data_IF_147331852658
#
_entry.id   IF_147331852658
#
_cell.length_a   1.000
_cell.length_b   1.000
_cell.length_c   1.000
_cell.angle_alpha   90.00
_cell.angle_beta   90.00
_cell.angle_gamma   90.00
#
_symmetry.space_group_name_H-M   'P 1'
#
loop_
_entity.id
_entity.type
_entity.pdbx_description
1 polymer ?
#
# COMPACT_ATOMS: atom_id res chain seq x y z
N UNK A 1 30.73 -17.71 -1.45
CA UNK A 1 29.61 -16.47 -1.48
C UNK A 1 30.16 -15.85 -2.95
N UNK A 2 28.73 -15.71 -3.68
CA UNK A 2 28.91 -15.56 -4.66
C UNK A 2 28.25 -13.56 -4.94
N UNK A 3 28.87 -13.03 -5.10
CA UNK A 3 28.64 -11.44 -4.92
C UNK A 3 28.35 -11.08 -6.49
N UNK A 4 27.27 -10.85 -6.78
CA UNK A 4 26.52 -10.62 -8.00
C UNK A 4 26.64 -8.92 -8.26
N UNK A 5 27.48 -8.66 -9.06
CA UNK A 5 27.46 -7.08 -9.12
C UNK A 5 26.91 -6.40 -10.67
N UNK A 6 25.91 -5.87 -10.56
CA UNK A 6 24.97 -5.62 -11.48
C UNK A 6 25.95 -4.07 -11.83
N UNK A 7 26.24 -3.76 -13.09
CA UNK A 7 26.76 -2.36 -13.88
C UNK A 7 25.47 -2.42 -14.54
N UNK A 8 25.50 -1.02 -13.79
CA UNK A 8 24.18 -0.16 -15.26
C UNK A 8 24.31 0.55 -15.84
N UNK A 9 25.21 0.58 -16.87
CA UNK A 9 26.14 0.95 -17.68
C UNK A 9 24.37 2.34 -18.71
N UNK A 10 24.21 3.48 -18.18
CA UNK A 10 24.21 3.92 -18.98
C UNK A 10 24.34 3.83 -20.72
N UNK A 11 23.70 2.82 -21.18
CA UNK A 11 23.87 2.60 -22.71
C UNK A 11 24.18 4.11 -23.63
N UNK A 12 25.12 4.20 -24.11
CA UNK A 12 26.20 5.42 -25.07
C UNK A 12 25.45 4.71 -26.46
N UNK A 13 23.97 4.85 -27.04
CA UNK A 13 24.02 4.47 -28.27
C UNK A 13 24.59 5.29 -29.40
N UNK A 14 25.07 4.90 -30.12
CA UNK A 14 25.40 5.67 -30.99
C UNK A 14 24.60 6.57 -31.75
N UNK A 15 24.66 7.62 -32.56
CA UNK A 15 24.16 8.96 -32.78
C UNK A 15 23.97 8.55 -34.24
N UNK A 16 22.44 8.53 -34.33
CA UNK A 16 22.37 7.77 -35.71
C UNK A 16 20.86 8.51 -35.98
N UNK A 17 20.65 9.51 -36.00
CA UNK A 17 19.38 10.48 -36.68
C UNK A 17 18.12 9.63 -36.04
N UNK A 18 17.86 10.56 -35.17
CA UNK A 18 15.93 11.37 -35.08
C UNK A 18 14.80 10.75 -35.39
N UNK A 19 14.77 9.40 -34.59
CA UNK A 19 13.73 9.20 -33.92
C UNK A 19 13.76 8.68 -32.58
N UNK A 20 12.98 8.76 -31.59
CA UNK A 20 12.12 8.31 -30.72
C UNK A 20 13.89 7.68 -29.81
N UNK A 21 14.17 8.30 -28.64
CA UNK A 21 15.23 7.73 -27.72
C UNK A 21 14.29 6.58 -26.70
N UNK A 22 14.54 5.23 -26.71
CA UNK A 22 14.88 4.56 -25.90
C UNK A 22 15.58 4.60 -24.76
N UNK A 23 14.67 5.16 -23.69
CA UNK A 23 15.75 4.86 -22.27
C UNK A 23 15.33 3.87 -21.58
N UNK A 24 16.56 3.69 -20.63
CA UNK A 24 16.66 2.42 -19.98
C UNK A 24 15.62 2.68 -18.05
N UNK A 25 15.39 4.23 -18.11
CA UNK A 25 14.54 4.28 -17.29
C UNK A 25 13.90 5.42 -17.99
N UNK A 26 12.66 5.40 -18.81
CA UNK A 26 12.00 6.16 -19.43
C UNK A 26 10.84 6.25 -18.36
N UNK A 27 11.08 8.05 -18.04
CA UNK A 27 10.10 8.25 -16.90
C UNK A 27 8.60 8.33 -17.90
N UNK A 28 8.02 7.86 -18.68
CA UNK A 28 6.95 7.83 -18.58
C UNK A 28 6.59 6.07 -19.51
N UNK A 29 7.39 4.96 -19.17
CA UNK A 29 7.08 3.60 -19.38
C UNK A 29 8.71 3.17 -17.91
N UNK A 30 8.55 2.81 -16.97
CA UNK A 30 9.07 2.21 -16.51
C UNK A 30 9.03 0.41 -16.65
N UNK A 31 10.14 0.52 -17.28
CA UNK A 31 10.34 -1.01 -17.98
C UNK A 31 10.66 -1.85 -17.01
N UNK A 32 9.71 -2.51 -16.62
CA UNK A 32 9.57 -4.08 -15.48
C UNK A 32 10.64 -4.31 -15.29
N UNK A 33 11.08 -3.95 -13.74
CA UNK A 33 12.24 -4.03 -13.00
C UNK A 33 11.80 -6.05 -13.37
N UNK A 34 12.73 -6.71 -14.21
CA UNK A 34 12.18 -7.54 -13.97
C UNK A 34 13.00 -8.13 -12.68
N UNK A 35 12.03 -9.01 -12.10
CA UNK A 35 11.94 -9.44 -10.53
C UNK A 35 13.09 -10.42 -11.04
N UNK A 36 14.40 -10.33 -11.04
CA UNK A 36 15.40 -10.78 -10.68
C UNK A 36 15.35 -11.10 -8.96
N UNK A 37 14.76 -12.29 -8.65
CA UNK A 37 14.88 -12.83 -7.26
C UNK A 37 16.27 -12.08 -6.34
N UNK A 38 15.96 -10.80 -5.68
CA UNK A 38 17.34 -10.25 -5.15
C UNK A 38 17.30 -11.03 -3.78
N UNK A 39 17.76 -12.30 -3.78
CA UNK A 39 17.74 -13.18 -2.79
C UNK A 39 19.21 -13.06 -2.31
N UNK A 40 20.15 -12.87 -3.00
CA UNK A 40 21.54 -13.06 -2.88
C UNK A 40 22.65 -11.85 -3.05
N UNK A 41 21.93 -10.10 -3.34
CA UNK A 41 22.60 -9.00 -3.53
C UNK A 41 23.36 -8.47 -2.22
N UNK A 42 24.68 -8.45 -2.04
CA UNK A 42 25.52 -8.00 -0.81
C UNK A 42 26.17 -7.09 -1.46
N UNK A 43 25.99 -6.13 -2.64
CA UNK A 43 26.19 -4.88 -3.08
C UNK A 43 25.63 -4.20 -4.36
N UNK A 44 25.21 -3.33 -4.39
CA UNK A 44 25.18 -2.84 -5.80
C UNK A 44 25.76 -1.49 -5.83
N UNK A 45 26.73 -1.51 -7.18
CA UNK A 45 27.20 -0.47 -7.61
C UNK A 45 26.78 0.30 -8.24
N UNK A 46 26.28 1.74 -8.38
CA UNK A 46 25.75 2.73 -9.56
C UNK A 46 27.15 3.19 -10.27
N UNK A 47 27.35 3.57 -11.23
CA UNK A 47 28.11 4.08 -12.24
C UNK A 47 27.64 5.07 -13.02
N UNK A 48 28.20 6.38 -12.65
CA UNK A 48 28.01 7.46 -14.04
C UNK A 48 29.18 7.60 -14.42
N UNK A 49 28.98 7.72 -15.69
CA UNK A 49 30.22 8.09 -16.78
C UNK A 49 30.36 9.34 -16.73
N UNK A 50 29.48 10.65 -16.83
CA UNK A 50 29.36 11.72 -16.53
C UNK A 50 29.64 12.34 -15.41
N UNK A 51 30.51 13.29 -15.52
CA UNK A 51 30.66 14.13 -14.03
C UNK A 51 30.03 15.20 -14.69
N UNK A 52 29.07 15.20 -12.96
CA UNK A 52 28.22 16.56 -13.89
C UNK A 52 26.37 15.69 -14.08
N UNK A 53 26.14 14.67 -14.92
CA UNK A 53 24.74 14.40 -15.20
C UNK A 53 24.22 13.41 -14.64
N UNK A 54 24.47 12.91 -13.12
CA UNK A 54 23.43 12.30 -12.42
C UNK A 54 22.52 13.40 -12.62
N UNK A 55 21.15 13.34 -13.46
CA UNK A 55 20.88 14.57 -13.24
C UNK A 55 19.88 14.32 -11.91
N UNK A 56 19.29 15.31 -11.08
CA UNK A 56 19.35 15.51 -9.43
C UNK A 56 17.98 14.33 -9.58
N UNK A 57 16.78 13.96 -10.88
CA UNK A 57 16.31 12.67 -10.72
C UNK A 57 17.19 11.63 -10.02
N UNK A 58 17.99 10.86 -10.84
CA UNK A 58 18.65 9.62 -10.60
C UNK A 58 19.35 9.46 -9.37
N UNK A 59 20.08 10.23 -8.71
CA UNK A 59 20.46 10.83 -7.36
C UNK A 59 19.05 10.86 -6.11
N UNK A 60 18.24 11.15 -6.33
CA UNK A 60 17.38 11.60 -5.80
C UNK A 60 16.31 9.95 -5.64
N UNK A 61 16.24 9.59 -6.64
CA UNK A 61 15.31 8.38 -6.71
C UNK A 61 16.62 6.88 -6.44
N UNK A 62 17.59 7.28 -6.36
CA UNK A 62 18.53 6.04 -5.44
C UNK A 62 18.28 6.45 -3.70
N UNK A 63 19.00 8.30 -3.75
CA UNK A 63 19.18 8.39 -2.51
C UNK A 63 17.91 8.58 -1.30
N UNK A 64 16.59 9.13 -2.12
CA UNK A 64 15.61 9.17 -1.63
C UNK A 64 14.95 7.66 -1.56
N UNK A 65 14.76 6.52 -2.29
CA UNK A 65 13.87 6.04 -2.79
C UNK A 65 14.68 4.61 -2.36
N UNK A 66 15.91 4.05 -2.78
CA UNK A 66 16.23 2.85 -3.08
C UNK A 66 17.32 2.75 -1.50
N UNK A 67 18.28 3.90 -1.10
CA UNK A 67 19.25 4.01 -0.07
C UNK A 67 18.52 3.52 1.47
N UNK A 68 17.41 4.34 1.79
CA UNK A 68 16.49 4.26 3.36
C UNK A 68 16.49 2.82 3.30
N UNK A 69 16.12 1.97 2.54
CA UNK A 69 15.68 0.82 2.54
C UNK A 69 16.03 -0.65 2.21
N UNK A 70 17.44 -0.78 1.94
CA UNK A 70 18.65 -1.35 1.24
C UNK A 70 19.98 -1.62 1.65
N UNK A 71 20.11 -0.37 1.73
CA UNK A 71 21.57 -0.03 2.09
C UNK A 71 21.90 0.71 3.30
N UNK A 72 23.06 0.42 4.25
CA UNK A 72 23.57 1.23 5.21
C UNK A 72 24.84 1.94 5.26
N UNK A 73 25.85 1.51 4.70
CA UNK A 73 27.09 1.86 3.78
C UNK A 73 27.08 2.21 2.51
N UNK A 74 27.39 3.70 2.36
CA UNK A 74 27.59 4.47 1.04
C UNK A 74 28.91 4.75 1.14
N UNK A 75 29.73 4.27 -0.03
CA UNK A 75 31.06 4.45 -0.43
C UNK A 75 31.38 5.37 -1.63
N UNK A 76 31.68 6.71 -1.68
CA UNK A 76 31.90 7.51 -3.00
C UNK A 76 33.63 6.96 -2.99
N UNK A 77 33.72 6.81 -4.33
CA UNK A 77 34.92 6.85 -4.85
C UNK A 77 35.21 7.18 -6.26
N UNK A 78 35.31 8.28 -6.68
CA UNK A 78 35.40 8.74 -8.04
C UNK A 78 33.98 9.33 -8.65
N UNK A 79 33.78 8.19 -9.70
CA UNK A 79 32.77 8.00 -10.59
C UNK A 79 31.94 6.54 -10.10
N UNK A 80 32.23 6.25 -8.77
CA UNK A 80 31.66 4.93 -8.16
C UNK A 80 31.01 5.44 -7.22
N UNK A 81 29.71 4.99 -6.78
CA UNK A 81 28.80 5.15 -5.60
C UNK A 81 28.69 3.06 -5.33
N UNK A 82 29.36 3.06 -3.83
CA UNK A 82 28.79 1.58 -3.97
C UNK A 82 28.11 1.62 -2.53
N UNK A 83 26.82 0.50 -2.86
CA UNK A 83 26.08 0.93 -1.81
C UNK A 83 26.10 -0.76 -1.31
N UNK A 84 26.53 -0.77 0.07
CA UNK A 84 26.80 -2.14 0.82
C UNK A 84 25.23 -2.79 1.69
N UNK A 85 24.42 -3.75 1.48
CA UNK A 85 23.60 -4.33 2.46
C UNK A 85 23.83 -4.33 3.73
N UNK A 86 23.34 -3.84 4.86
CA UNK A 86 23.42 -4.07 6.14
C UNK A 86 22.91 -5.70 6.06
N UNK A 87 23.84 -6.15 6.71
CA UNK A 87 23.81 -8.09 7.08
C UNK A 87 22.33 -7.66 8.08
N UNK A 88 21.75 -6.87 8.29
CA UNK A 88 20.33 -7.17 9.37
C UNK A 88 19.98 -5.46 9.51
N UNK A 89 18.87 -5.17 7.96
CA UNK A 89 18.37 -3.88 8.21
C UNK A 89 17.30 -4.37 8.48
N UNK A 90 17.26 -4.04 9.78
CA UNK A 90 15.22 -3.46 10.42
C UNK A 90 15.21 -2.20 9.64
N UNK A 91 13.28 -2.64 8.47
CA UNK A 91 13.40 -1.22 8.15
C UNK A 91 12.20 -0.76 8.88
N UNK A 92 12.68 0.21 9.82
CA UNK A 92 11.53 0.73 10.92
C UNK A 92 10.34 1.14 10.20
N UNK A 93 9.09 1.25 9.96
CA UNK A 93 8.35 1.89 9.75
C UNK A 93 7.96 1.16 8.48
N UNK A 94 8.34 -0.01 7.80
CA UNK A 94 7.33 -1.16 7.23
C UNK A 94 7.14 -2.24 7.45
N UNK A 95 5.84 -2.83 7.42
CA UNK A 95 5.46 -3.91 8.53
C UNK A 95 5.11 -5.18 7.36
N UNK A 96 5.21 -5.97 7.96
CA UNK A 96 4.79 -7.96 7.17
C UNK A 96 3.31 -7.46 6.36
N UNK A 97 3.19 -7.59 5.77
CA UNK A 97 2.04 -7.92 5.11
C UNK A 97 2.17 -8.45 3.79
N UNK A 98 0.58 -8.42 3.24
CA UNK A 98 0.22 -9.16 1.16
C UNK A 98 0.81 -7.96 0.93
N UNK A 99 0.35 -6.66 0.69
CA UNK A 99 0.69 -5.44 0.32
C UNK A 99 1.61 -4.41 1.42
N UNK A 100 2.92 -4.45 1.45
CA UNK A 100 3.37 -3.79 1.67
C UNK A 100 4.28 -2.64 1.02
N UNK A 101 3.41 -2.15 0.27
CA UNK A 101 3.80 -1.40 -0.79
C UNK A 101 5.75 -1.02 -1.32
N UNK A 102 6.65 -1.83 -0.65
CA UNK A 102 8.43 -1.83 -0.99
C UNK A 102 8.51 -1.33 -2.14
N UNK A 103 7.99 -2.64 -3.09
CA UNK A 103 8.44 -2.19 -4.53
C UNK A 103 7.65 -1.43 -5.40
N UNK A 104 6.52 -0.61 -5.02
CA UNK A 104 6.01 0.27 -5.80
C UNK A 104 6.70 1.55 -5.85
N UNK A 105 6.79 2.09 -7.12
CA UNK A 105 7.51 2.87 -7.22
C UNK A 105 6.68 4.65 -7.33
N UNK A 106 5.87 4.42 -7.83
CA UNK A 106 4.73 5.41 -7.56
C UNK A 106 3.13 4.96 -7.59
N UNK A 107 2.97 4.17 -8.47
CA UNK A 107 1.34 3.38 -8.42
C UNK A 107 1.33 1.95 -7.49
N UNK A 108 0.71 1.72 -7.04
CA UNK A 108 0.10 0.26 -6.23
C UNK A 108 0.06 -0.88 -7.49
N UNK A 109 0.82 -0.82 -7.79
CA UNK A 109 0.82 -1.54 -8.84
C UNK A 109 -0.42 -2.95 -9.00
N UNK A 110 -0.71 -3.49 -8.21
CA UNK A 110 -1.58 -4.11 -8.14
C UNK A 110 -3.12 -4.00 -7.19
N UNK A 111 -3.46 -2.84 -7.35
CA UNK A 111 -4.62 -2.29 -7.22
C UNK A 111 -5.21 -1.50 -8.66
N UNK A 112 -6.62 -1.58 -8.72
CA UNK A 112 -7.49 -0.59 -9.74
C UNK A 112 -7.87 0.57 -9.16
N UNK A 113 -7.31 1.82 -9.97
CA UNK A 113 -7.60 3.01 -9.59
C UNK A 113 -8.46 4.08 -10.19
N UNK A 114 -8.96 4.43 -9.23
CA UNK A 114 -9.85 6.10 -9.85
C UNK A 114 -9.83 6.85 -9.33
N UNK A 115 -9.10 7.75 -9.88
CA UNK A 115 -8.01 9.18 -9.31
C UNK A 115 -9.26 10.54 -10.49
N UNK A 116 -10.55 9.97 -10.62
CA UNK A 116 -11.37 11.36 -11.05
C UNK A 116 -11.39 12.25 -9.71
N UNK A 117 -11.44 12.22 -9.06
CA UNK A 117 -11.48 13.36 -7.80
C UNK A 117 -9.85 14.00 -7.21
N UNK A 118 -8.67 13.10 -7.87
CA UNK A 118 -7.49 13.12 -7.18
C UNK A 118 -6.17 12.46 -7.57
N UNK A 119 -5.63 12.17 -6.57
CA UNK A 119 -3.94 10.99 -7.15
C UNK A 119 -4.45 9.97 -6.05
N UNK A 120 -3.50 8.61 -6.18
CA UNK A 120 -3.53 7.95 -5.55
C UNK A 120 -1.95 7.31 -5.77
N UNK A 121 -1.15 7.47 -5.03
CA UNK A 121 0.60 6.89 -4.49
C UNK A 121 0.95 6.51 -3.52
N UNK A 122 1.79 5.69 -3.69
CA UNK A 122 2.36 5.00 -2.85
C UNK A 122 4.20 6.35 -2.89
N UNK A 123 4.27 6.87 -1.34
CA UNK A 123 4.76 7.85 -0.69
C UNK A 123 5.68 6.96 0.29
N UNK A 124 7.20 7.33 0.14
CA UNK A 124 8.15 7.22 1.24
C UNK A 124 8.00 6.96 2.57
N UNK A 125 7.23 8.13 2.73
CA UNK A 125 7.32 8.10 4.66
C UNK A 125 5.50 8.71 5.30
N UNK A 126 5.11 8.62 5.66
CA UNK A 126 3.83 9.25 6.50
C UNK A 126 3.72 8.61 8.05
N UNK A 127 4.07 10.03 9.10
CA UNK A 127 3.86 9.40 10.46
C UNK A 127 4.59 8.12 10.64
N UNK A 128 5.98 8.08 10.32
CA UNK A 128 6.66 7.21 11.03
C UNK A 128 6.29 6.08 10.33
N UNK A 129 5.34 5.79 9.17
CA UNK A 129 4.81 4.11 8.20
C UNK A 129 6.00 4.82 7.25
N UNK A 130 6.87 3.75 6.27
CA UNK A 130 7.29 4.24 5.53
C UNK A 130 6.51 3.44 4.08
N UNK A 131 6.49 3.89 2.89
CA UNK A 131 5.89 3.08 1.77
C UNK A 131 4.39 3.12 1.85
N UNK A 132 3.75 3.65 2.10
CA UNK A 132 2.41 4.03 2.42
C UNK A 132 1.99 4.75 1.02
N UNK A 133 0.47 4.03 1.13
CA UNK A 133 -0.55 4.13 -0.13
C UNK A 133 -1.21 5.97 0.07
N UNK A 134 -0.88 6.90 -0.64
CA UNK A 134 -1.53 8.02 -0.32
C UNK A 134 -2.76 8.40 -1.48
N UNK A 135 -4.26 7.93 -1.00
CA UNK A 135 -5.10 8.80 -1.44
C UNK A 135 -5.37 10.48 -1.39
N UNK A 136 -4.73 11.21 -2.75
CA UNK A 136 -5.09 12.59 -1.67
C UNK A 136 -6.73 12.87 -3.03
N UNK A 137 -7.63 13.46 -2.28
CA UNK A 137 -8.44 14.23 -3.02
C UNK A 137 -8.25 15.62 -3.06
N UNK A 138 -8.83 16.30 -4.40
CA UNK A 138 -8.68 17.53 -4.04
C UNK A 138 -10.03 17.71 -5.03
N UNK A 139 -11.52 17.15 -4.83
CA UNK A 139 -12.21 17.31 -5.85
C UNK A 139 -13.28 17.42 -4.73
N UNK A 140 -14.23 18.55 -4.68
CA UNK A 140 -15.45 18.11 -4.05
C UNK A 140 -16.50 17.69 -4.72
N UNK A 141 -16.63 17.07 -5.96
CA UNK A 141 -17.92 16.57 -6.51
C UNK A 141 -17.73 14.91 -6.86
N UNK A 142 -15.65 14.49 -6.82
CA UNK A 142 -15.67 13.55 -7.65
C UNK A 142 -15.07 12.54 -6.42
N UNK A 143 -14.43 11.48 -6.50
CA UNK A 143 -14.18 10.70 -5.38
C UNK A 143 -13.02 9.60 -5.87
N UNK A 144 -11.91 9.81 -4.50
CA UNK A 144 -11.04 9.04 -4.93
C UNK A 144 -10.82 7.54 -4.61
N UNK A 145 -10.80 6.45 -5.72
CA UNK A 145 -10.88 5.15 -4.95
C UNK A 145 -10.08 4.23 -5.51
N UNK A 146 -9.53 3.28 -4.65
CA UNK A 146 -8.56 2.18 -4.74
C UNK A 146 -9.16 0.72 -4.83
N UNK A 147 -9.05 0.02 -4.87
CA UNK A 147 -9.67 -1.75 -5.26
C UNK A 147 -8.56 -2.22 -5.84
N UNK A 148 -9.02 -3.44 -4.43
CA UNK A 148 -7.99 -4.82 -4.79
C UNK A 148 -8.82 -5.82 -5.12
N UNK A 149 -8.29 -6.97 -6.05
CA UNK A 149 -10.12 -7.95 -6.38
C UNK A 149 -8.69 -9.23 -5.92
N UNK A 150 -9.78 -10.13 -5.58
CA UNK A 150 -8.97 -11.10 -4.97
C UNK A 150 -10.15 -12.31 -5.81
N UNK A 151 -10.17 -13.40 -5.64
CA UNK A 151 -10.49 -14.77 -5.70
C UNK A 151 -11.96 -14.89 -4.43
N UNK A 152 -13.07 -14.75 -4.68
CA UNK A 152 -13.94 -15.19 -4.16
C UNK A 152 -13.83 -15.98 -2.85
N UNK A 153 -13.97 -15.07 -1.87
CA UNK A 153 -14.32 -15.50 -0.34
C UNK A 153 -15.39 -15.76 0.30
N UNK A 154 -15.24 -16.61 1.22
CA UNK A 154 -16.97 -16.66 1.54
C UNK A 154 -16.20 -16.34 3.40
N UNK A 155 -15.36 -16.52 3.75
CA UNK A 155 -15.05 -15.77 5.06
C UNK A 155 -13.35 -15.21 4.71
N UNK A 156 -12.97 -14.68 6.15
CA UNK A 156 -11.81 -14.57 5.92
C UNK A 156 -11.52 -13.09 7.52
N UNK A 157 -9.76 -12.74 7.27
CA UNK A 157 -9.44 -11.85 7.76
C UNK A 157 -8.67 -10.41 6.92
N UNK A 158 -9.55 -9.57 6.92
CA UNK A 158 -8.39 -8.33 6.43
C UNK A 158 -7.60 -7.96 7.54
N UNK A 159 -6.18 -6.72 7.38
CA UNK A 159 -6.19 -6.29 8.37
C UNK A 159 -5.20 -4.97 7.56
N UNK A 160 -5.30 -3.84 7.96
CA UNK A 160 -4.33 -3.13 7.52
C UNK A 160 -3.89 -1.50 8.99
N UNK A 161 -3.32 -1.29 8.13
CA UNK A 161 -3.22 0.60 9.19
C UNK A 161 -3.79 1.34 7.66
N UNK A 162 -4.33 2.17 8.68
CA UNK A 162 -5.46 2.83 8.18
C UNK A 162 -5.08 4.60 8.85
N UNK A 163 -4.69 5.50 7.75
CA UNK A 163 -5.08 7.26 8.20
C UNK A 163 -5.93 8.04 7.63
N UNK A 164 -6.93 8.79 7.98
CA UNK A 164 -7.69 9.69 7.32
C UNK A 164 -6.98 11.29 7.85
N UNK A 165 -6.81 12.39 6.82
CA UNK A 165 -6.85 13.88 7.27
C UNK A 165 -8.13 14.24 7.57
N UNK A 166 -9.14 13.54 7.05
CA UNK A 166 -10.36 14.48 7.23
C UNK A 166 -11.07 13.44 7.90
N UNK A 167 -12.69 13.37 9.00
CA UNK A 167 -13.38 12.61 9.31
C UNK A 167 -14.87 12.95 9.58
N UNK A 168 -14.54 14.37 9.26
CA UNK A 168 -15.94 14.93 9.47
C UNK A 168 -17.06 13.95 8.10
N UNK A 169 -16.01 14.23 7.07
CA UNK A 169 -16.50 13.61 5.76
C UNK A 169 -16.19 12.24 5.61
N UNK A 170 -16.97 11.63 4.28
CA UNK A 170 -17.25 10.30 4.15
C UNK A 170 -15.74 9.20 3.89
N UNK A 171 -14.93 8.66 4.65
CA UNK A 171 -14.29 7.74 4.00
C UNK A 171 -14.63 6.46 4.38
N UNK A 172 -14.40 5.46 3.21
CA UNK A 172 -15.35 4.32 3.49
C UNK A 172 -14.11 3.02 3.13
N UNK A 173 -14.53 2.20 4.02
CA UNK A 173 -13.48 0.57 3.50
C UNK A 173 -14.69 -0.64 3.14
N UNK A 174 -14.81 -1.12 2.23
CA UNK A 174 -15.94 -1.70 1.69
C UNK A 174 -15.80 -3.05 1.46
N UNK A 175 -16.24 -4.52 1.48
CA UNK A 175 -15.85 -5.63 0.98
C UNK A 175 -17.40 -5.68 0.48
N UNK A 176 -17.08 -6.32 -1.14
CA UNK A 176 -17.91 -6.34 -2.07
C UNK A 176 -18.17 -7.39 -2.52
N UNK A 177 -18.89 -7.47 -3.39
CA UNK A 177 -19.59 -8.39 -4.27
C UNK A 177 -20.22 -8.37 -5.70
N UNK A 178 -19.40 -8.31 -6.77
CA UNK A 178 -20.03 -7.67 -8.24
C UNK A 178 -20.74 -6.05 -7.76
N UNK A 179 -22.15 -5.82 -7.05
CA UNK A 179 -22.65 -4.62 -7.06
C UNK A 179 -23.18 -4.63 -5.26
N UNK A 180 -22.79 -5.69 -5.22
CA UNK A 180 -23.72 -6.21 -3.36
C UNK A 180 -22.35 -5.70 -2.47
N UNK A 181 -22.62 -4.81 -1.07
CA UNK A 181 -21.83 -4.74 -0.16
C UNK A 181 -21.89 -5.25 0.99
N UNK A 182 -20.88 -5.88 1.37
CA UNK A 182 -21.07 -7.01 2.70
C UNK A 182 -20.97 -6.10 4.11
N UNK A 183 -19.89 -6.56 4.30
CA UNK A 183 -19.31 -5.30 5.69
C UNK A 183 -18.64 -3.53 4.73
N UNK A 184 -19.64 -3.09 5.56
CA UNK A 184 -19.28 -1.38 5.13
C UNK A 184 -19.03 -0.77 6.17
N UNK A 185 -17.87 -0.27 6.60
CA UNK A 185 -17.12 0.41 7.79
C UNK A 185 -17.11 2.33 6.76
N UNK A 186 -17.18 2.79 7.23
CA UNK A 186 -16.54 4.11 7.23
C UNK A 186 -16.15 5.41 8.56
N UNK A 187 -15.21 6.36 8.35
CA UNK A 187 -14.75 7.10 9.29
C UNK A 187 -16.33 8.52 8.56
N UNK A 188 -16.96 9.11 9.77
CA UNK A 188 -18.12 10.19 8.85
C UNK A 188 -18.31 10.85 10.41
N UNK A 189 -18.69 11.83 10.51
CA UNK A 189 -18.93 12.78 11.35
C UNK A 189 -18.23 12.84 13.01
N UNK A 190 -16.57 12.42 12.97
CA UNK A 190 -15.73 12.58 13.74
C UNK A 190 -15.87 10.57 14.64
N UNK A 191 -16.37 9.88 13.89
CA UNK A 191 -16.80 8.45 14.43
C UNK A 191 -16.44 7.71 13.70
N UNK A 192 -15.74 6.33 13.71
CA UNK A 192 -15.91 5.35 13.08
C UNK A 192 -17.42 4.71 12.88
N UNK A 193 -17.47 4.18 11.86
CA UNK A 193 -19.45 4.05 11.64
C UNK A 193 -19.32 2.18 10.95
N UNK A 194 -20.25 1.67 11.27
CA UNK A 194 -20.79 0.98 9.83
C UNK A 194 -22.14 1.13 9.44
N UNK A 195 -22.35 0.74 8.21
CA UNK A 195 -23.79 0.64 7.69
C UNK A 195 -24.18 -0.70 7.31
N UNK A 196 -25.75 -0.90 8.52
CA UNK A 196 -26.34 -2.33 8.37
C UNK A 196 -27.41 -2.59 7.04
N UNK A 197 -27.16 -1.75 5.83
CA UNK A 197 -27.90 -1.98 4.97
C UNK A 197 -29.71 -0.80 5.27
N UNK A 198 -29.71 -0.10 6.58
CA UNK A 198 -30.66 0.75 6.73
C UNK A 198 -30.50 2.18 7.06
N UNK A 199 -29.33 2.06 7.74
CA UNK A 199 -28.57 3.47 8.55
C UNK A 199 -26.86 3.19 8.94
N UNK A 200 -26.36 4.42 9.33
CA UNK A 200 -24.91 4.27 9.71
C UNK A 200 -25.40 4.30 11.21
N UNK A 201 -24.31 3.31 11.87
CA UNK A 201 -24.25 2.94 13.09
C UNK A 201 -23.20 3.38 14.03
N UNK A 202 -23.07 4.43 14.80
CA UNK A 202 -21.45 4.37 15.50
C UNK A 202 -21.31 3.20 15.94
N UNK A 203 -19.70 3.21 16.05
CA UNK A 203 -19.30 2.30 16.24
C UNK A 203 -18.18 2.73 17.93
N UNK A 204 -17.32 3.78 17.48
CA UNK A 204 -16.12 4.37 18.32
C UNK A 204 -16.16 6.26 18.02
N UNK A 205 -15.46 6.72 18.40
CA UNK A 205 -14.97 8.00 17.68
C UNK A 205 -13.80 7.62 17.38
N UNK A 206 -13.18 8.30 16.15
CA UNK A 206 -12.38 8.44 15.48
C UNK A 206 -11.33 9.44 15.47
N UNK A 207 -9.93 9.45 15.56
CA UNK A 207 -9.22 10.47 15.15
C UNK A 207 -8.11 10.44 14.04
N UNK A 208 -7.99 12.18 14.03
CA UNK A 208 -7.58 12.65 12.94
C UNK A 208 -5.99 12.60 12.90
N UNK A 209 -5.39 12.15 11.72
CA UNK A 209 -4.01 12.12 11.93
C UNK A 209 -3.26 11.36 12.20
N UNK A 210 -4.22 10.30 12.61
CA UNK A 210 -3.27 9.08 13.82
C UNK A 210 -3.95 7.86 13.06
N UNK A 211 -2.80 6.62 12.14
CA UNK A 211 -2.64 6.18 12.03
C UNK A 211 -3.42 5.11 13.18
N UNK A 212 -4.41 4.05 12.55
CA UNK A 212 -5.47 3.12 13.18
C UNK A 212 -4.99 2.03 12.79
N UNK A 213 -4.73 0.90 13.10
CA UNK A 213 -4.25 -0.83 13.14
C UNK A 213 -6.36 -1.35 13.03
N UNK A 214 -6.39 -1.88 11.72
CA UNK A 214 -7.92 -2.38 11.66
C UNK A 214 -8.13 -3.68 11.37
N UNK A 215 -8.62 -4.56 12.10
CA UNK A 215 -8.75 -6.30 11.60
C UNK A 215 -10.59 -6.32 11.24
N UNK A 216 -10.49 -6.40 10.05
CA UNK A 216 -11.74 -7.09 9.79
C UNK A 216 -11.78 -9.08 9.75
N UNK A 217 -12.76 -9.00 10.49
CA UNK A 217 -13.03 -10.37 10.22
C UNK A 217 -14.67 -11.32 9.68
N UNK A 218 -14.75 -11.63 8.73
CA UNK A 218 -15.79 -11.66 8.23
C UNK A 218 -16.16 -12.95 8.14
N UNK A 219 -17.58 -13.52 7.96
CA UNK A 219 -18.31 -14.55 7.59
C UNK A 219 -19.37 -14.09 6.87
N UNK A 220 -19.65 -14.83 5.60
CA UNK A 220 -20.23 -14.51 4.07
C UNK A 220 -21.52 -16.08 4.29
N UNK A 221 -20.93 -17.07 4.97
CA UNK A 221 -22.14 -18.01 4.98
C UNK A 221 -21.83 -18.95 6.40
N UNK A 222 -22.34 -20.13 6.86
CA UNK A 222 -22.88 -20.70 7.92
C UNK A 222 -20.98 -21.20 8.57
N UNK A 223 -19.99 -21.28 7.87
CA UNK A 223 -18.83 -21.91 8.30
C UNK A 223 -18.04 -21.46 9.82
N UNK A 224 -19.13 -20.78 10.40
CA UNK A 224 -18.81 -19.57 11.72
C UNK A 224 -16.95 -19.26 11.77
N UNK A 225 -16.15 -18.75 10.79
CA UNK A 225 -15.14 -17.85 10.82
C UNK A 225 -15.17 -17.03 12.54
N UNK A 226 -14.29 -17.43 13.12
CA UNK A 226 -13.78 -16.56 14.43
C UNK A 226 -15.00 -16.53 15.12
N UNK A 227 -16.29 -17.25 14.78
CA UNK A 227 -17.39 -17.46 15.64
C UNK A 227 -19.04 -16.77 15.24
N UNK A 228 -18.24 -15.99 14.23
CA UNK A 228 -19.13 -15.58 13.14
C UNK A 228 -20.20 -16.22 12.96
N UNK A 229 -21.55 -15.30 12.64
CA UNK A 229 -22.49 -16.19 12.09
C UNK A 229 -23.02 -15.59 10.81
N UNK A 230 -23.56 -16.22 9.76
CA UNK A 230 -23.70 -16.02 8.32
C UNK A 230 -24.43 -14.23 8.33
N UNK A 231 -23.26 -13.63 7.49
CA UNK A 231 -23.55 -12.24 7.04
C UNK A 231 -23.08 -11.36 8.76
N UNK A 232 -22.18 -11.50 9.06
CA UNK A 232 -21.86 -11.08 10.32
C UNK A 232 -19.83 -11.00 9.94
N UNK A 233 -19.78 -9.39 10.41
CA UNK A 233 -18.55 -9.49 11.27
C UNK A 233 -17.89 -8.87 12.48
N UNK A 234 -16.57 -8.99 12.55
CA UNK A 234 -15.77 -8.44 13.47
C UNK A 234 -15.36 -7.22 12.83
N UNK A 235 -15.26 -6.10 13.64
CA UNK A 235 -13.86 -4.81 13.47
C UNK A 235 -13.14 -4.74 14.93
N UNK A 236 -11.76 -5.07 14.45
CA UNK A 236 -11.04 -4.49 15.56
C UNK A 236 -10.49 -3.51 15.49
N UNK A 237 -10.17 -1.75 15.67
CA UNK A 237 -9.62 -1.19 16.06
C UNK A 237 -8.66 -0.73 17.04
N UNK A 238 -7.04 -0.65 16.91
CA UNK A 238 -6.44 -1.10 18.00
C UNK A 238 -6.56 -1.79 18.84
N UNK A 239 -6.80 -3.14 18.44
CA UNK A 239 -6.80 -4.87 19.22
C UNK A 239 -8.20 -4.33 20.18
N UNK A 240 -9.14 -3.15 20.04
CA UNK A 240 -10.14 -3.25 20.59
C UNK A 240 -11.46 -3.86 19.57
N UNK A 241 -12.29 -4.99 19.84
CA UNK A 241 -12.91 -5.75 19.71
C UNK A 241 -14.56 -5.05 19.38
N UNK A 242 -15.06 -5.13 18.22
CA UNK A 242 -16.41 -4.60 17.93
C UNK A 242 -17.27 -5.38 17.45
N UNK A 243 -18.57 -5.70 17.70
CA UNK A 243 -19.32 -6.67 16.93
C UNK A 243 -19.90 -7.97 17.65
N UNK A 244 -20.63 -8.98 17.24
CA UNK A 244 -20.51 -8.95 15.86
C UNK A 244 -21.52 -7.79 15.18
N UNK A 245 -21.28 -7.58 13.90
CA UNK A 245 -22.27 -6.34 13.23
C UNK A 245 -22.52 -6.96 11.91
N UNK A 246 -24.39 -6.37 11.43
CA UNK A 246 -24.35 -7.46 10.72
C UNK A 246 -23.91 -6.72 9.38
N UNK A 247 -23.62 -6.95 8.14
CA UNK A 247 -23.42 -6.43 6.78
C UNK A 247 -24.53 -5.35 6.10
N UNK A 248 -23.74 -4.87 4.83
CA UNK A 248 -24.80 -4.02 4.82
C UNK A 248 -26.25 -4.82 3.61
N UNK A 249 -25.66 -5.61 2.90
CA UNK A 249 -26.62 -6.54 2.27
C UNK A 249 -26.20 -8.20 2.35
N UNK A 250 -26.81 -9.27 1.97
CA UNK A 250 -26.47 -10.60 2.26
C UNK A 250 -25.84 -10.97 1.33
N UNK A 251 -24.80 -11.68 1.46
CA UNK A 251 -24.19 -11.96 -0.15
C UNK A 251 -23.17 -13.05 0.65
N UNK A 252 -22.90 -14.20 -0.15
CA UNK A 252 -22.41 -15.54 0.01
C UNK A 252 -20.84 -15.55 0.02
N UNK A 253 -20.11 -14.32 -0.69
CA UNK A 253 -18.53 -14.51 -1.13
C UNK A 253 -18.65 -12.83 -1.33
N UNK A 254 -17.13 -12.36 -0.99
CA UNK A 254 -16.62 -11.14 -1.73
C UNK A 254 -15.65 -11.61 -2.66
N UNK A 255 -15.63 -10.65 -3.53
CA UNK A 255 -14.17 -10.52 -4.47
C UNK A 255 -13.35 -9.61 -4.33
N UNK A 256 -13.53 -8.47 -3.85
CA UNK A 256 -13.04 -7.19 -3.65
C UNK A 256 -13.28 -6.54 -2.46
N UNK A 257 -11.66 -5.74 -1.79
CA UNK A 257 -11.90 -4.56 -1.26
C UNK A 257 -11.44 -2.94 -1.74
N UNK A 258 -12.71 -2.35 -1.07
CA UNK A 258 -12.75 -1.20 -1.80
C UNK A 258 -12.58 0.25 -0.66
N UNK A 259 -11.62 0.90 -0.95
CA UNK A 259 -10.94 2.23 0.32
C UNK A 259 -11.92 3.44 -0.93
N UNK A 260 -11.99 3.83 -0.53
CA UNK A 260 -12.63 5.22 -1.21
C UNK A 260 -13.26 6.51 -0.26
N UNK A 261 -12.79 7.72 -1.07
CA UNK A 261 -13.90 8.73 -0.01
C UNK A 261 -15.37 9.37 -0.70
N UNK A 262 -15.51 10.27 -0.35
CA UNK A 262 -17.00 10.64 -1.28
C UNK A 262 -16.83 11.93 -1.49
N UNK A 263 -17.79 12.24 -2.35
CA UNK A 263 -18.13 13.90 -2.31
C UNK A 263 -18.12 14.78 -1.14
N UNK A 264 -17.28 15.71 -1.11
CA UNK A 264 -16.95 16.72 0.40
C UNK A 264 -15.38 16.85 1.09
N UNK A 265 -15.07 15.41 0.60
CA UNK A 265 -13.53 14.97 1.47
C UNK A 265 -12.67 15.86 0.54
N UNK A 266 -12.71 17.18 0.14
CA UNK A 266 -11.83 17.75 -0.79
C UNK A 266 -10.56 18.47 -0.20
N UNK A 267 -9.46 18.42 -0.58
CA UNK A 267 -8.15 18.48 -0.31
C UNK A 267 -7.83 18.27 1.16
N UNK A 268 -8.14 16.77 1.13
CA UNK A 268 -7.78 16.03 2.09
C UNK A 268 -7.03 14.58 1.61
N UNK A 269 -6.54 13.90 2.48
CA UNK A 269 -5.63 12.81 2.10
C UNK A 269 -5.92 11.33 3.67
N UNK A 270 -6.17 10.28 2.49
CA UNK A 270 -6.39 8.90 3.20
C UNK A 270 -4.87 7.92 2.81
N UNK A 271 -4.26 7.68 4.33
CA UNK A 271 -3.47 7.24 3.97
C UNK A 271 -3.31 5.07 4.50
N UNK A 272 -2.58 4.41 3.40
CA UNK A 272 -3.03 3.20 3.70
C UNK A 272 -1.36 2.56 3.47
N UNK A 273 -1.46 1.48 4.51
CA UNK A 273 0.09 0.44 4.64
C UNK A 273 -0.67 -0.77 5.61
N UNK A 274 0.27 -1.96 5.01
CA UNK A 274 0.32 -3.03 5.71
C UNK A 274 -0.88 -4.05 5.43
N UNK A 275 -1.15 -4.17 4.06
CA UNK A 275 -2.51 -4.88 3.82
C UNK A 275 -2.55 -6.36 4.14
N UNK A 276 -3.17 -6.62 4.72
CA UNK A 276 -2.80 -8.50 4.92
C UNK A 276 -4.47 -9.10 4.71
N UNK A 277 -3.75 -10.50 3.84
CA UNK A 277 -5.40 -11.02 3.64
C UNK A 277 -4.97 -12.83 4.56
N UNK A 278 -6.09 -13.37 5.15
CA UNK A 278 -5.65 -14.67 6.21
C UNK A 278 -5.72 -16.07 4.59
N UNK A 279 -6.11 -15.53 3.80
CA UNK A 279 -6.26 -16.51 2.38
C UNK A 279 -5.10 -16.22 1.90
N UNK A 280 -4.60 -15.57 2.24
CA UNK A 280 -3.12 -15.60 1.23
C UNK A 280 -1.88 -16.19 2.07
N UNK A 281 -1.57 -17.47 1.32
CA UNK A 281 -0.67 -18.69 1.76
C UNK A 281 0.73 -17.85 2.94
N UNK A 282 1.10 -16.75 2.60
CA UNK A 282 2.17 -16.45 3.74
C UNK A 282 1.66 -15.25 4.53
N UNK A 283 0.62 -14.88 5.20
CA UNK A 283 -0.40 -14.03 5.63
C UNK A 283 -0.64 -14.59 7.20
N UNK A 284 0.26 -14.55 8.59
CA UNK A 284 -0.62 -15.10 9.52
C UNK A 284 -1.13 -13.57 10.11
N UNK A 285 -2.66 -13.42 10.75
CA UNK A 285 -3.49 -12.62 11.54
C UNK A 285 -2.41 -11.52 12.37
N UNK A 286 -2.31 -10.76 12.42
CA UNK A 286 -1.27 -10.02 13.18
C UNK A 286 -0.11 -9.74 12.55
N UNK A 287 0.67 -10.84 11.54
CA UNK A 287 1.82 -10.37 11.20
C UNK A 287 2.06 -8.98 10.26
N UNK A 288 0.99 -7.79 10.26
CA UNK A 288 1.31 -6.37 9.85
C UNK A 288 1.45 -5.61 10.79
N UNK A 289 1.52 -5.95 12.20
CA UNK A 289 2.05 -5.61 13.29
C UNK A 289 3.52 -5.73 13.72
N UNK A 290 4.56 -6.23 12.69
CA UNK A 290 5.64 -6.90 13.14
C UNK A 290 6.26 -5.89 11.71
N UNK A 291 7.27 -5.48 12.18
CA UNK A 291 8.14 -4.99 10.71
C UNK A 291 8.91 -6.05 10.27
N UNK A 292 9.13 -5.72 9.32
CA UNK A 292 10.17 -6.62 8.25
C UNK A 292 11.99 -6.32 9.02
N UNK A 293 12.32 -7.09 9.64
CA UNK A 293 13.83 -7.31 9.78
C UNK A 293 14.17 -8.40 8.25
N UNK A 294 14.93 -7.79 8.09
CA UNK A 294 16.19 -8.32 6.69
C UNK A 294 16.73 -9.21 7.73
N UNK A 295 16.73 -10.51 7.99
CA UNK A 295 18.01 -11.52 8.13
C UNK A 295 18.66 -12.46 6.90
#
# INVERSE_FOLDING_TARGET
MNSTIYFIRKAHLPKRNNRGYGYIFDDQNPYELQTYKLKEIEYAIFYDDRHYCCTNKLSNFIDGYLIPFFFDEVYHYKHITIYRRAPNIKINGVYKATYNFIYDIVDPAKWSLNEQGGDIKAILEHNGHKKVVQLFDNNEFESVQMTDWFNKQGSGTIELYFESTEIEEQVSLRLESNSETGPYICIKSSKFMYYNGNQFITICDAQKDTFNHLRIDFECGNKTYEGLNQDEFFLYINDIKYGPFIFSEDINTVNRFVIGTSSGFKDNSVYIDAVGYSWKGNYNIGDNKQEIATG
#
